data_IF_702512934252
#
_entry.id   IF_702512934252
#
_cell.length_a   1.000
_cell.length_b   1.000
_cell.length_c   1.000
_cell.angle_alpha   90.00
_cell.angle_beta   90.00
_cell.angle_gamma   90.00
#
_symmetry.space_group_name_H-M   'P 1'
#
loop_
_entity.id
_entity.type
_entity.pdbx_description
1 polymer ?
#
# COMPACT_ATOMS: atom_id res chain seq x y z
N UNK A 1 4.59 11.10 3.99
CA UNK A 1 3.79 10.77 5.73
C UNK A 1 2.44 10.27 5.72
N UNK A 2 2.86 8.85 6.07
CA UNK A 2 1.39 7.98 6.29
C UNK A 2 1.11 8.08 7.77
N UNK A 3 1.77 8.70 8.65
CA UNK A 3 1.47 8.24 9.92
C UNK A 3 0.56 9.41 10.39
N UNK A 4 0.45 10.65 9.73
CA UNK A 4 -0.64 11.55 10.42
C UNK A 4 -1.82 11.56 9.73
N UNK A 5 -1.97 10.64 8.45
CA UNK A 5 -3.60 10.24 8.23
C UNK A 5 -4.30 9.04 9.26
N UNK A 6 -3.13 8.00 9.51
CA UNK A 6 -3.45 7.28 10.21
C UNK A 6 -4.01 7.49 11.68
N UNK A 7 -2.93 8.04 11.69
CA UNK A 7 -3.65 8.98 13.63
C UNK A 7 -4.71 9.71 13.31
N UNK A 8 -4.83 10.34 12.87
CA UNK A 8 -5.94 10.96 12.52
C UNK A 8 -7.48 10.22 12.25
N UNK A 9 -7.13 9.09 11.46
CA UNK A 9 -8.58 8.50 11.56
C UNK A 9 -9.09 7.40 12.76
N UNK A 10 -7.32 7.54 13.58
CA UNK A 10 -8.08 6.48 15.05
C UNK A 10 -8.18 7.43 15.50
N UNK A 11 -8.26 9.10 15.61
CA UNK A 11 -8.82 9.97 16.64
C UNK A 11 -7.75 10.65 17.48
N UNK A 12 -6.18 10.18 17.60
CA UNK A 12 -4.84 10.12 18.08
C UNK A 12 -4.13 11.39 17.85
N UNK A 13 -3.52 11.92 18.91
CA UNK A 13 -3.16 13.44 18.72
C UNK A 13 -1.81 13.14 17.38
N UNK A 14 -1.71 14.38 16.45
CA UNK A 14 -0.99 14.65 15.84
C UNK A 14 0.75 14.06 15.93
N UNK A 15 0.76 14.56 17.14
CA UNK A 15 1.90 14.69 17.78
C UNK A 15 2.55 13.34 18.60
N UNK A 16 1.42 12.06 18.38
CA UNK A 16 1.81 10.97 19.47
C UNK A 16 2.96 10.19 18.78
N UNK A 17 3.39 10.49 17.35
CA UNK A 17 4.63 9.62 16.68
C UNK A 17 5.84 10.79 16.99
N UNK A 18 6.46 10.99 17.87
CA UNK A 18 7.62 11.83 18.55
C UNK A 18 8.69 11.63 17.87
N UNK A 19 9.13 10.52 16.97
CA UNK A 19 10.38 9.64 16.36
C UNK A 19 10.01 8.66 15.31
N UNK A 20 9.91 9.35 13.61
CA UNK A 20 9.68 8.33 12.96
C UNK A 20 10.90 8.61 12.24
N UNK A 21 11.45 7.43 11.34
CA UNK A 21 12.57 7.47 10.41
C UNK A 21 11.40 7.40 8.88
N UNK A 22 12.03 8.05 8.38
CA UNK A 22 11.11 8.48 7.02
C UNK A 22 12.38 7.36 6.12
N UNK A 23 11.81 7.07 4.60
CA UNK A 23 12.13 6.07 3.79
C UNK A 23 11.21 6.32 2.88
N UNK A 24 11.98 6.63 1.90
CA UNK A 24 11.62 6.56 0.17
C UNK A 24 10.96 5.56 -0.53
N UNK A 25 10.73 3.99 0.59
CA UNK A 25 10.26 2.91 -0.18
C UNK A 25 9.38 2.00 0.60
N UNK A 26 8.85 1.71 0.97
CA UNK A 26 7.79 0.64 1.48
C UNK A 26 8.93 -0.75 1.89
N UNK A 27 9.28 -1.29 0.71
CA UNK A 27 10.40 -1.89 0.55
C UNK A 27 11.25 -1.93 2.04
N UNK A 28 12.13 -1.19 2.06
CA UNK A 28 13.06 -0.83 3.29
C UNK A 28 12.19 -0.87 4.20
N UNK A 29 11.53 0.12 4.31
CA UNK A 29 10.59 0.34 5.82
C UNK A 29 10.41 -1.30 6.32
N UNK A 30 9.86 -2.15 5.48
CA UNK A 30 9.41 -3.47 5.70
C UNK A 30 10.53 -4.28 6.16
N UNK A 31 12.08 -3.55 5.40
CA UNK A 31 13.01 -4.57 5.86
C UNK A 31 13.63 -4.26 7.49
N UNK A 32 13.58 -2.58 7.60
CA UNK A 32 14.07 -1.94 8.70
C UNK A 32 12.82 -2.91 10.04
N UNK A 33 11.80 -2.93 9.96
CA UNK A 33 10.67 -3.72 10.99
C UNK A 33 11.44 -5.14 10.92
N UNK A 34 11.60 -5.97 9.68
CA UNK A 34 11.66 -7.30 9.67
C UNK A 34 13.11 -7.18 10.43
N UNK A 35 13.99 -6.70 10.51
CA UNK A 35 15.51 -6.24 11.48
C UNK A 35 15.33 -6.16 12.61
N UNK A 36 14.10 -5.89 13.51
CA UNK A 36 13.64 -5.64 14.65
C UNK A 36 14.29 -3.94 14.79
N UNK A 37 14.07 -2.94 13.58
CA UNK A 37 14.16 -1.31 13.88
C UNK A 37 13.24 -1.22 15.04
N UNK A 38 12.08 -1.67 14.78
CA UNK A 38 10.46 -1.12 15.23
C UNK A 38 9.43 -1.62 14.68
N UNK A 39 8.16 -0.34 14.38
CA UNK A 39 6.71 -0.73 13.72
C UNK A 39 6.78 -0.10 12.88
N UNK A 40 6.91 -0.47 11.62
CA UNK A 40 6.78 0.05 10.22
C UNK A 40 4.63 0.09 9.70
N UNK A 41 4.80 1.27 9.31
CA UNK A 41 3.81 1.51 8.65
C UNK A 41 3.71 1.52 7.17
N UNK A 42 2.95 0.33 6.36
CA UNK A 42 2.76 0.66 5.15
C UNK A 42 1.53 0.18 4.59
N UNK A 43 1.81 0.03 3.15
CA UNK A 43 0.55 -0.28 2.23
C UNK A 43 0.38 -1.95 2.46
N UNK A 44 -1.38 -2.55 2.70
CA UNK A 44 -1.62 -3.50 3.45
C UNK A 44 -1.10 -4.99 2.04
N UNK A 45 -1.07 -4.36 0.88
CA UNK A 45 -0.68 -4.82 -0.64
C UNK A 45 0.66 -5.24 0.05
N UNK A 46 1.76 -4.32 0.11
CA UNK A 46 3.00 -5.04 0.22
C UNK A 46 3.52 -6.10 1.54
N UNK A 47 2.50 -6.17 2.74
CA UNK A 47 2.77 -6.97 3.90
C UNK A 47 2.27 -7.85 3.65
N UNK A 48 1.53 -8.78 2.75
CA UNK A 48 0.65 -9.81 2.88
C UNK A 48 1.33 -11.15 3.21
N UNK A 49 2.49 -10.82 1.97
CA UNK A 49 3.22 -12.29 2.15
C UNK A 49 4.34 -12.20 3.41
N UNK A 50 4.41 -11.29 3.84
CA UNK A 50 5.14 -11.30 5.28
C UNK A 50 4.28 -11.45 5.99
N UNK A 51 3.38 -10.98 6.06
CA UNK A 51 2.25 -11.36 7.57
C UNK A 51 1.98 -12.78 7.20
N UNK A 52 1.64 -13.44 6.22
CA UNK A 52 1.48 -15.15 5.79
C UNK A 52 2.31 -16.04 6.35
N UNK A 53 3.89 -15.40 5.93
CA UNK A 53 5.04 -16.09 6.30
C UNK A 53 5.26 -16.21 7.62
N UNK A 54 4.23 -15.39 8.91
CA UNK A 54 4.41 -14.84 9.91
C UNK A 54 5.99 -14.15 10.29
N UNK A 55 6.66 -13.23 9.26
CA UNK A 55 7.92 -12.43 9.44
C UNK A 55 7.33 -11.25 9.58
N UNK A 56 6.20 -10.80 9.84
CA UNK A 56 5.90 -9.59 10.52
C UNK A 56 4.37 -9.74 10.94
N UNK A 57 3.96 -9.21 11.71
CA UNK A 57 2.41 -9.31 12.56
C UNK A 57 1.79 -7.98 12.49
N UNK A 58 0.13 -7.62 12.86
CA UNK A 58 0.17 -6.75 12.50
C UNK A 58 0.14 -6.29 13.97
N UNK A 59 1.02 -5.58 14.28
CA UNK A 59 1.15 -4.21 15.73
C UNK A 59 -0.25 -4.02 16.07
N UNK A 60 -0.80 -3.01 15.05
CA UNK A 60 -1.75 -1.60 15.83
C UNK A 60 -3.06 -2.45 15.03
N UNK A 61 -3.97 -2.07 15.77
CA UNK A 61 -5.27 -2.22 14.66
C UNK A 61 -5.70 -0.67 15.18
N UNK A 62 -6.81 -0.10 14.19
CA UNK A 62 -7.60 -0.31 12.91
C UNK A 62 -6.43 -0.33 11.44
N UNK A 63 -6.89 -1.20 10.74
CA UNK A 63 -5.99 -0.63 9.20
C UNK A 63 -7.14 0.71 8.71
N UNK A 64 -6.76 1.42 8.33
CA UNK A 64 -7.13 2.44 7.84
C UNK A 64 -6.98 2.71 6.04
N UNK A 65 -8.13 3.33 5.43
CA UNK A 65 -8.12 2.96 4.24
C UNK A 65 -6.93 4.46 3.68
N UNK A 66 -6.26 3.67 2.96
CA UNK A 66 -5.13 5.22 2.82
C UNK A 66 -5.80 6.54 1.42
N UNK A 67 -5.43 7.23 1.75
CA UNK A 67 -5.62 8.36 0.87
C UNK A 67 -5.04 8.23 -0.34
N UNK A 68 -5.48 8.38 -1.72
CA UNK A 68 -4.91 8.31 -2.82
C UNK A 68 -5.77 7.45 -3.47
N UNK A 69 -5.28 7.13 -4.95
CA UNK A 69 -5.89 5.62 -6.04
C UNK A 69 -4.55 5.62 -6.84
N UNK A 70 -4.57 4.65 -7.43
CA UNK A 70 -3.42 3.99 -8.09
C UNK A 70 -4.04 4.69 -9.71
N UNK A 71 -3.16 5.06 -10.64
CA UNK A 71 -3.69 5.31 -12.21
C UNK A 71 -2.53 4.81 -13.31
N UNK A 72 -3.30 4.38 -14.24
CA UNK A 72 -3.28 3.87 -14.82
C UNK A 72 -2.72 5.22 -16.45
N UNK A 73 -2.12 5.71 -16.57
CA UNK A 73 -1.95 7.36 -17.52
C UNK A 73 -0.79 6.86 -18.65
N UNK A 74 -1.35 7.28 -19.45
CA UNK A 74 -1.02 7.70 -21.21
C UNK A 74 -1.21 9.10 -21.65
N UNK A 75 -0.45 9.47 -22.97
CA UNK A 75 -0.36 10.43 -23.09
C UNK A 75 -1.87 10.50 -24.28
N UNK A 76 -2.99 11.36 -23.94
CA UNK A 76 -4.09 11.41 -25.04
C UNK A 76 -4.18 11.07 -26.14
N UNK A 77 -3.22 11.79 -26.81
CA UNK A 77 -3.01 11.63 -28.75
C UNK A 77 -2.65 10.27 -28.63
N UNK A 78 -2.30 9.11 -27.98
CA UNK A 78 -1.96 7.78 -27.82
C UNK A 78 -2.91 6.86 -26.67
N UNK A 79 -3.71 7.68 -27.39
CA UNK A 79 -4.98 6.46 -25.99
C UNK A 79 -5.29 5.50 -27.06
N UNK A 80 -5.48 5.76 -27.91
CA UNK A 80 -6.12 5.06 -29.25
C UNK A 80 -4.71 4.08 -30.23
N UNK A 81 -3.92 3.63 -29.63
CA UNK A 81 -2.61 3.13 -29.96
C UNK A 81 -2.87 2.09 -29.49
N UNK A 82 -2.70 0.75 -30.39
CA UNK A 82 -3.43 -0.62 -30.18
C UNK A 82 -2.67 -1.03 -29.10
N UNK A 83 -1.24 -0.85 -28.88
CA UNK A 83 -0.39 -1.28 -27.78
C UNK A 83 -0.77 -0.78 -26.75
N UNK A 84 -1.17 0.43 -26.33
CA UNK A 84 -1.66 1.02 -24.87
C UNK A 84 -3.05 0.29 -24.96
N UNK A 85 -3.74 -0.06 -25.58
CA UNK A 85 -5.47 -0.81 -25.65
C UNK A 85 -5.35 -1.51 -25.44
N UNK A 86 -4.55 -2.84 -25.98
CA UNK A 86 -3.95 -3.89 -25.32
C UNK A 86 -3.70 -4.17 -23.88
N UNK A 87 -2.88 -3.52 -23.57
CA UNK A 87 -2.26 -3.56 -22.26
C UNK A 87 -3.01 -3.00 -21.20
N UNK A 88 -3.64 -1.64 -21.23
CA UNK A 88 -4.92 -1.18 -20.71
C UNK A 88 -5.87 -1.91 -20.64
N UNK A 89 -6.96 -3.17 -21.58
CA UNK A 89 -7.50 -4.04 -21.20
C UNK A 89 -7.02 -5.21 -20.50
N UNK A 90 -6.05 -5.80 -21.14
CA UNK A 90 -4.81 -6.67 -20.54
C UNK A 90 -4.90 -5.94 -18.41
N UNK A 91 -4.78 -5.57 -18.09
CA UNK A 91 -4.30 -4.79 -16.61
C UNK A 91 -5.89 -4.74 -16.14
N UNK A 92 -6.60 -4.35 -16.54
CA UNK A 92 -8.20 -4.12 -16.53
C UNK A 92 -9.02 -5.78 -16.24
N UNK A 93 -8.39 -6.82 -17.02
CA UNK A 93 -8.78 -8.38 -17.16
C UNK A 93 -8.20 -9.05 -16.00
N UNK A 94 -6.68 -8.53 -15.73
CA UNK A 94 -6.06 -9.05 -14.40
C UNK A 94 -6.88 -8.82 -12.97
N UNK A 95 -6.51 -7.12 -13.03
CA UNK A 95 -7.21 -7.10 -11.50
C UNK A 95 -8.58 -7.30 -11.55
N UNK A 96 -9.68 -7.71 -12.26
CA UNK A 96 -10.41 -8.30 -11.99
C UNK A 96 -10.34 -9.87 -11.27
N UNK A 97 -9.66 -10.31 -12.13
CA UNK A 97 -9.76 -11.70 -11.81
C UNK A 97 -9.04 -12.13 -10.24
N UNK A 98 -8.06 -10.98 -10.23
CA UNK A 98 -7.56 -11.15 -8.65
C UNK A 98 -8.00 -10.14 -7.72
N UNK A 99 -9.35 -9.35 -8.02
CA UNK A 99 -10.54 -9.15 -7.30
C UNK A 99 -11.14 -9.98 -6.44
N UNK A 100 -11.46 -11.26 -6.95
CA UNK A 100 -12.10 -12.55 -7.04
C UNK A 100 -11.61 -13.34 -6.00
N UNK A 101 -10.52 -13.14 -5.57
CA UNK A 101 -9.73 -14.07 -4.91
C UNK A 101 -9.08 -13.76 -4.20
N UNK A 102 -9.44 -12.30 -3.42
CA UNK A 102 -9.03 -11.81 -2.13
C UNK A 102 -10.04 -11.24 -1.24
N UNK A 103 -10.14 -12.06 0.07
CA UNK A 103 -11.24 -11.41 1.05
C UNK A 103 -11.05 -10.18 1.55
N UNK A 104 -12.78 -9.51 1.34
CA UNK A 104 -12.67 -8.04 1.44
C UNK A 104 -12.56 -7.36 2.20
N UNK A 105 -12.44 -5.82 1.90
CA UNK A 105 -11.50 -4.89 2.45
C UNK A 105 -11.84 -4.72 3.59
#
# INVERSE_FOLDING_TARGET
DDWQPWLKAVGLPQDTIRKAQEFDSYLTVLQAARSGLGIAMANSHFVVNALKKGELVQAIEPKVPQPGRWYLVCEQRRANDPHIAAFRTWVKETLRAEHDTWPER
#
